data_IF_527428691716
#
_entry.id   IF_527428691716
#
_cell.length_a   1.000
_cell.length_b   1.000
_cell.length_c   1.000
_cell.angle_alpha   90.00
_cell.angle_beta   90.00
_cell.angle_gamma   90.00
#
_symmetry.space_group_name_H-M   'P 1'
#
loop_
_entity.id
_entity.type
_entity.pdbx_description
1 polymer ?
#
# COMPACT_ATOMS: atom_id res chain seq x y z
N UNK A 1 62.27 14.95 3.72
CA UNK A 1 60.76 15.26 4.92
C UNK A 1 60.25 14.73 3.99
N UNK A 2 59.83 13.50 3.82
CA UNK A 2 58.54 12.80 3.28
C UNK A 2 57.41 13.32 3.42
N UNK A 3 56.30 13.89 2.68
CA UNK A 3 54.90 14.08 3.14
C UNK A 3 54.34 12.64 3.34
N UNK A 4 53.88 12.50 5.12
CA UNK A 4 52.99 12.07 5.78
C UNK A 4 51.43 12.71 6.09
N UNK A 5 50.57 13.13 4.84
CA UNK A 5 49.88 13.80 5.14
C UNK A 5 48.83 13.25 3.66
N UNK A 6 47.89 12.55 3.83
CA UNK A 6 46.62 12.73 3.22
C UNK A 6 46.92 12.50 1.44
N UNK A 7 47.03 11.38 1.16
CA UNK A 7 46.72 11.00 -0.84
C UNK A 7 45.42 10.79 -0.41
N UNK A 8 44.61 11.85 -1.30
CA UNK A 8 43.00 11.68 -1.42
C UNK A 8 42.58 9.88 -1.51
N UNK A 9 42.02 9.92 -0.81
CA UNK A 9 41.36 8.37 -1.31
C UNK A 9 40.45 8.42 -2.45
N UNK A 10 40.54 7.33 -3.14
CA UNK A 10 40.39 7.31 -4.59
C UNK A 10 38.56 7.73 -4.40
N UNK A 11 37.97 8.30 -5.43
CA UNK A 11 37.16 8.46 -5.48
C UNK A 11 36.17 7.31 -6.07
N UNK A 12 35.77 6.88 -5.51
CA UNK A 12 34.77 5.39 -5.52
C UNK A 12 33.51 5.91 -6.17
N UNK A 13 33.28 5.59 -8.06
CA UNK A 13 32.55 6.59 -8.16
C UNK A 13 31.21 5.91 -7.76
N UNK A 14 30.01 7.15 -7.37
CA UNK A 14 28.97 7.04 -6.51
C UNK A 14 28.40 6.02 -6.66
N UNK A 15 28.47 4.95 -6.00
CA UNK A 15 27.16 3.65 -6.43
C UNK A 15 26.06 4.38 -6.09
N UNK A 16 24.84 4.81 -6.45
CA UNK A 16 23.44 4.66 -6.81
C UNK A 16 22.72 3.81 -6.31
N UNK A 17 22.25 4.09 -4.91
CA UNK A 17 21.99 2.66 -3.89
C UNK A 17 20.54 2.25 -4.94
N UNK A 18 19.50 2.98 -5.96
CA UNK A 18 18.48 2.62 -6.34
C UNK A 18 18.93 1.89 -7.65
N UNK A 19 20.13 2.06 -8.05
CA UNK A 19 20.32 0.73 -9.65
C UNK A 19 21.40 -0.15 -8.95
N UNK A 20 21.66 -0.90 -7.26
CA UNK A 20 21.86 -1.83 -6.91
C UNK A 20 20.64 -2.53 -6.15
N UNK A 21 19.99 -1.82 -5.55
CA UNK A 21 18.34 -2.11 -5.42
C UNK A 21 17.65 -3.35 -6.66
N UNK A 22 17.69 -2.21 -7.41
CA UNK A 22 17.16 -2.86 -9.16
C UNK A 22 17.92 -4.16 -9.54
N UNK A 23 19.40 -4.15 -9.80
CA UNK A 23 19.94 -5.20 -9.71
C UNK A 23 19.99 -6.67 -8.73
N UNK A 24 19.64 -6.10 -7.26
CA UNK A 24 19.12 -7.26 -6.52
C UNK A 24 18.01 -7.83 -6.68
N UNK A 25 16.86 -7.08 -6.96
CA UNK A 25 15.26 -7.56 -7.05
C UNK A 25 15.06 -8.52 -9.05
N UNK A 26 16.24 -8.08 -9.51
CA UNK A 26 16.21 -8.82 -10.62
C UNK A 26 17.08 -10.29 -10.81
N UNK A 27 17.70 -10.15 -9.16
CA UNK A 27 18.76 -11.33 -8.86
C UNK A 27 17.53 -12.40 -8.12
N UNK A 28 16.64 -11.41 -7.57
CA UNK A 28 15.75 -12.20 -6.86
C UNK A 28 14.52 -13.03 -7.65
N UNK A 29 14.34 -12.23 -8.53
CA UNK A 29 12.95 -12.55 -9.62
C UNK A 29 13.89 -14.16 -10.26
N UNK A 30 15.17 -13.90 -10.67
CA UNK A 30 15.80 -14.82 -11.60
C UNK A 30 15.50 -16.68 -10.53
N UNK A 31 16.05 -15.88 -9.58
CA UNK A 31 15.98 -17.39 -8.24
C UNK A 31 14.77 -18.09 -8.14
N UNK A 32 13.58 -17.20 -7.91
CA UNK A 32 12.34 -17.50 -7.78
C UNK A 32 11.32 -17.81 -9.12
N UNK A 33 11.68 -17.53 -10.07
CA UNK A 33 11.71 -18.85 -11.09
C UNK A 33 12.36 -19.93 -11.22
N UNK A 34 14.34 -19.59 -10.88
CA UNK A 34 14.55 -21.15 -11.01
C UNK A 34 13.72 -22.17 -9.67
N UNK A 35 13.01 -21.51 -8.64
CA UNK A 35 12.77 -22.20 -7.61
C UNK A 35 11.48 -23.11 -8.05
N UNK A 36 10.48 -22.17 -9.01
CA UNK A 36 9.13 -22.48 -9.25
C UNK A 36 9.33 -23.76 -10.29
N UNK A 37 10.39 -23.76 -10.97
CA UNK A 37 10.70 -24.74 -12.12
C UNK A 37 10.99 -26.47 -11.44
N UNK A 38 11.82 -26.15 -10.15
CA UNK A 38 12.27 -27.14 -9.55
C UNK A 38 10.84 -27.51 -8.87
N UNK A 39 10.19 -27.01 -7.81
CA UNK A 39 9.06 -27.19 -7.90
C UNK A 39 7.87 -28.16 -8.37
N UNK A 40 7.86 -27.58 -9.42
CA UNK A 40 7.69 -28.08 -10.50
C UNK A 40 7.85 -30.44 -11.31
N UNK A 41 9.45 -30.00 -11.19
CA UNK A 41 9.74 -31.06 -11.16
C UNK A 41 10.07 -32.23 -9.93
N UNK A 42 9.59 -31.58 -8.53
CA UNK A 42 9.36 -32.05 -7.62
C UNK A 42 7.97 -32.49 -7.57
N UNK A 43 6.95 -32.12 -7.80
CA UNK A 43 5.55 -32.59 -8.06
C UNK A 43 5.58 -33.82 -8.97
N UNK A 44 6.40 -33.26 -9.98
CA UNK A 44 6.14 -34.61 -11.28
C UNK A 44 6.76 -35.83 -10.67
N UNK A 45 7.75 -35.45 -9.71
CA UNK A 45 8.35 -36.63 -9.22
C UNK A 45 7.67 -37.58 -8.28
N UNK A 46 6.99 -36.67 -7.75
CA UNK A 46 5.87 -36.99 -6.85
C UNK A 46 4.86 -38.00 -7.60
N UNK A 47 4.04 -37.56 -8.17
CA UNK A 47 3.31 -38.24 -9.25
C UNK A 47 3.56 -39.24 -9.69
N UNK A 48 5.28 -39.60 -10.60
CA UNK A 48 5.68 -40.59 -10.80
C UNK A 48 6.08 -41.85 -9.71
N UNK A 49 6.09 -41.38 -8.46
CA UNK A 49 6.32 -42.40 -7.04
C UNK A 49 5.29 -42.84 -6.66
N UNK A 50 4.14 -41.86 -7.12
CA UNK A 50 2.50 -43.16 -6.68
C UNK A 50 2.17 -43.52 -8.00
N UNK A 51 2.79 -43.89 -9.13
CA UNK A 51 2.68 -44.65 -10.02
C UNK A 51 3.45 -45.94 -10.70
N UNK A 52 5.09 -45.51 -9.50
CA UNK A 52 6.05 -46.87 -10.03
C UNK A 52 6.33 -47.60 -8.28
N UNK A 53 6.41 -48.54 -8.39
CA UNK A 53 6.42 -49.55 -7.61
C UNK A 53 8.13 -50.15 -7.37
N UNK A 54 8.80 -50.57 -6.27
CA UNK A 54 9.82 -51.21 -6.67
C UNK A 54 11.29 -50.65 -6.80
N UNK A 55 12.07 -50.88 -7.42
CA UNK A 55 13.50 -50.42 -8.07
C UNK A 55 13.58 -49.02 -8.23
N UNK A 56 12.61 -49.49 -9.44
CA UNK A 56 12.39 -48.11 -10.25
C UNK A 56 12.00 -46.83 -9.43
N UNK A 57 11.13 -47.06 -8.45
CA UNK A 57 10.35 -45.98 -7.38
C UNK A 57 11.47 -45.97 -6.70
N UNK A 58 12.56 -46.15 -6.24
CA UNK A 58 13.64 -45.58 -5.74
C UNK A 58 14.94 -44.87 -6.41
N UNK A 59 14.86 -44.98 -7.72
CA UNK A 59 15.54 -44.31 -8.40
C UNK A 59 15.03 -42.49 -8.76
N UNK A 60 13.78 -42.89 -8.44
CA UNK A 60 12.44 -41.58 -8.66
C UNK A 60 12.78 -40.73 -7.39
N UNK A 61 12.96 -41.68 -6.32
CA UNK A 61 12.75 -40.57 -5.52
C UNK A 61 14.12 -40.19 -4.94
N UNK A 62 15.67 -40.80 -5.44
CA UNK A 62 16.94 -40.11 -5.64
C UNK A 62 17.14 -38.74 -6.36
N UNK A 63 16.40 -38.58 -6.98
CA UNK A 63 15.94 -37.61 -7.96
C UNK A 63 15.38 -36.36 -7.39
N UNK A 64 14.42 -36.90 -7.01
CA UNK A 64 13.36 -35.89 -6.75
C UNK A 64 14.51 -35.45 -4.84
N UNK A 65 15.37 -35.88 -3.89
CA UNK A 65 15.94 -35.96 -3.32
C UNK A 65 17.16 -34.59 -3.39
N UNK A 66 17.72 -34.89 -5.14
CA UNK A 66 18.17 -34.43 -5.33
C UNK A 66 18.12 -32.78 -5.57
N UNK A 67 17.42 -32.79 -6.68
CA UNK A 67 16.47 -31.43 -6.92
C UNK A 67 15.96 -30.78 -5.50
N UNK A 68 15.19 -31.62 -4.53
CA UNK A 68 15.07 -30.79 -3.25
C UNK A 68 15.78 -30.25 -2.69
N UNK A 69 17.23 -30.61 -2.82
CA UNK A 69 18.39 -30.07 -2.16
C UNK A 69 18.61 -28.80 -2.93
N UNK A 70 18.88 -29.06 -4.43
CA UNK A 70 19.00 -27.69 -5.11
C UNK A 70 18.25 -26.79 -5.17
N UNK A 71 16.74 -26.70 -4.53
CA UNK A 71 15.54 -26.01 -4.58
C UNK A 71 16.02 -24.98 -3.14
N UNK A 72 16.11 -25.34 -2.15
CA UNK A 72 16.67 -25.53 -1.05
C UNK A 72 17.59 -24.87 -1.05
N UNK A 73 18.96 -24.58 -1.98
CA UNK A 73 19.66 -23.96 -1.94
C UNK A 73 19.58 -22.76 -2.65
N UNK A 74 18.69 -22.59 -3.27
CA UNK A 74 18.32 -21.11 -4.05
C UNK A 74 17.67 -20.42 -3.42
N UNK A 75 16.49 -21.43 -2.52
CA UNK A 75 15.45 -20.54 -1.41
C UNK A 75 16.46 -19.69 -0.37
N UNK A 76 17.78 -20.45 -0.23
CA UNK A 76 18.31 -19.75 1.05
C UNK A 76 19.07 -18.54 0.53
N UNK A 77 19.78 -18.79 -0.94
CA UNK A 77 19.86 -17.60 -1.43
C UNK A 77 19.44 -16.19 -1.84
N UNK A 78 18.01 -16.65 -2.12
CA UNK A 78 16.90 -15.65 -2.57
C UNK A 78 16.96 -14.87 -1.14
N UNK A 79 16.77 -15.86 0.06
CA UNK A 79 16.14 -15.27 1.58
C UNK A 79 17.81 -14.35 1.84
N UNK A 80 18.71 -14.58 1.28
CA UNK A 80 19.87 -13.82 1.77
C UNK A 80 19.93 -12.23 0.75
N UNK A 81 19.56 -12.76 -0.23
CA UNK A 81 19.44 -11.24 -1.73
C UNK A 81 17.97 -10.82 -1.02
N UNK A 82 17.00 -11.00 -0.21
CA UNK A 82 16.01 -10.37 0.08
C UNK A 82 16.24 -9.73 1.41
N UNK A 83 17.46 -10.51 2.05
CA UNK A 83 17.23 -9.34 3.65
C UNK A 83 18.66 -8.54 2.84
N UNK A 84 19.21 -8.76 1.67
CA UNK A 84 19.99 -7.20 1.36
C UNK A 84 19.23 -6.32 0.74
N UNK A 85 17.95 -6.68 -0.18
CA UNK A 85 17.37 -5.59 -0.47
C UNK A 85 16.71 -4.93 0.47
N UNK A 86 16.21 -5.46 1.78
CA UNK A 86 15.48 -4.54 2.44
C UNK A 86 16.63 -3.73 3.22
N UNK A 87 17.83 -3.82 3.41
CA UNK A 87 19.08 -2.92 3.95
C UNK A 87 19.35 -2.09 2.69
N UNK A 88 19.00 -2.23 1.39
CA UNK A 88 19.25 -1.39 0.77
C UNK A 88 18.09 -0.28 0.17
N UNK A 89 17.22 -0.49 0.62
CA UNK A 89 15.74 0.36 0.79
C UNK A 89 15.90 0.84 2.08
N UNK A 90 16.32 0.50 2.88
CA UNK A 90 16.27 1.28 4.12
C UNK A 90 17.62 2.53 4.43
N UNK A 91 18.34 2.00 3.39
CA UNK A 91 19.66 3.00 3.27
C UNK A 91 19.29 4.31 2.10
N UNK A 92 18.09 3.61 1.28
CA UNK A 92 17.90 4.83 0.36
C UNK A 92 16.96 5.56 1.06
N UNK A 93 15.58 4.98 1.79
CA UNK A 93 14.90 5.77 2.42
C UNK A 93 15.81 7.01 3.49
N UNK A 94 16.82 6.72 4.34
CA UNK A 94 17.72 7.37 5.04
C UNK A 94 18.40 8.12 4.42
N UNK A 95 18.91 8.42 3.03
CA UNK A 95 19.58 9.13 1.99
C UNK A 95 18.08 10.34 1.56
N UNK A 96 17.23 9.49 1.19
CA UNK A 96 15.99 10.36 0.90
C UNK A 96 15.32 11.36 2.22
N UNK A 97 15.47 10.94 3.17
CA UNK A 97 15.18 11.68 4.46
C UNK A 97 16.28 12.92 4.66
N UNK A 98 17.91 12.15 4.04
CA UNK A 98 18.93 13.57 4.54
C UNK A 98 18.99 14.43 3.39
N UNK A 99 18.57 14.10 2.17
CA UNK A 99 17.75 14.99 1.17
C UNK A 99 16.96 16.07 1.19
N UNK A 100 15.93 15.80 1.97
CA UNK A 100 14.92 16.26 2.44
C UNK A 100 15.08 17.71 3.39
N UNK A 101 16.29 17.07 4.54
CA UNK A 101 16.75 17.68 5.63
C UNK A 101 18.14 19.07 5.19
N UNK A 102 18.32 18.28 4.26
CA UNK A 102 19.94 19.16 3.08
C UNK A 102 18.49 20.68 2.68
N UNK A 103 17.58 19.81 1.97
CA UNK A 103 16.73 21.10 1.21
C UNK A 103 15.78 21.98 2.25
N UNK A 104 15.39 21.55 3.46
CA UNK A 104 14.90 22.77 4.49
C UNK A 104 16.02 23.18 5.10
N UNK A 105 17.09 23.21 5.11
CA UNK A 105 17.96 23.62 5.73
C UNK A 105 18.56 24.64 4.85
N UNK A 106 18.52 24.65 3.51
CA UNK A 106 18.70 25.26 2.27
C UNK A 106 17.67 26.41 2.33
N UNK A 107 16.58 25.90 2.60
CA UNK A 107 14.86 27.04 2.73
C UNK A 107 15.56 27.52 3.40
N UNK A 108 15.67 27.26 4.68
CA UNK A 108 15.62 28.07 6.13
C UNK A 108 16.67 29.59 6.29
N UNK A 109 18.15 28.94 4.89
CA UNK A 109 19.40 29.48 4.98
C UNK A 109 18.74 30.88 3.83
N UNK A 110 18.29 30.30 2.83
CA UNK A 110 18.03 31.02 2.29
C UNK A 110 16.46 32.77 2.45
N UNK A 111 15.80 31.84 3.57
CA UNK A 111 14.50 32.68 4.20
C UNK A 111 15.48 33.34 5.16
N UNK A 112 16.57 33.25 5.84
CA UNK A 112 17.16 33.74 6.94
C UNK A 112 17.75 35.24 5.71
N UNK A 113 18.18 34.91 4.93
CA UNK A 113 19.09 36.35 3.63
C UNK A 113 17.83 36.88 3.07
N UNK A 114 16.78 36.36 3.38
CA UNK A 114 15.51 37.22 2.81
C UNK A 114 15.03 38.06 4.04
N UNK A 115 14.67 37.78 4.79
CA UNK A 115 14.30 38.25 6.17
C UNK A 115 15.38 39.43 6.61
N UNK A 116 16.31 39.09 6.73
CA UNK A 116 18.27 40.20 6.47
C UNK A 116 17.58 41.52 5.71
N UNK A 117 17.02 41.11 4.44
CA UNK A 117 16.54 42.53 3.38
C UNK A 117 15.64 43.05 3.79
N UNK A 118 14.18 42.12 4.06
CA UNK A 118 13.46 43.14 4.12
C UNK A 118 13.60 43.67 5.55
N UNK A 119 14.27 43.32 6.58
CA UNK A 119 14.38 44.38 7.97
C UNK A 119 15.18 45.17 7.60
N UNK A 120 15.90 45.35 6.37
CA UNK A 120 16.98 46.63 6.21
C UNK A 120 15.68 47.34 5.81
N UNK A 121 14.65 47.37 5.12
CA UNK A 121 13.57 48.29 4.28
C UNK A 121 12.56 48.43 5.46
N UNK A 122 12.50 47.73 6.40
CA UNK A 122 12.14 48.35 7.63
C UNK A 122 12.88 49.69 8.07
N UNK A 123 11.92 50.60 8.18
CA UNK A 123 12.52 52.09 8.46
C UNK A 123 12.04 52.22 10.04
N UNK A 124 13.30 52.23 10.93
CA UNK A 124 12.98 52.10 12.23
C UNK A 124 12.11 53.71 12.94
N UNK A 125 11.97 54.26 12.75
CA UNK A 125 12.08 55.20 12.46
C UNK A 125 10.42 55.62 12.07
N UNK A 126 10.02 54.62 10.66
CA UNK A 126 8.39 54.44 10.26
C UNK A 126 7.46 53.42 11.82
N UNK A 127 8.70 52.70 12.45
CA UNK A 127 8.29 51.42 12.81
C UNK A 127 7.84 52.11 14.79
N UNK A 128 8.79 53.04 14.83
CA UNK A 128 9.02 54.00 16.45
C UNK A 128 7.09 54.41 16.38
N UNK A 129 6.83 55.47 15.20
CA UNK A 129 5.94 55.96 15.14
C UNK A 129 4.53 55.41 14.79
N UNK A 130 4.76 54.04 14.27
CA UNK A 130 3.47 53.17 14.34
C UNK A 130 3.65 51.95 15.61
N UNK A 131 4.52 52.00 16.39
CA UNK A 131 4.38 51.57 17.80
C UNK A 131 3.86 52.54 18.81
N UNK A 132 3.77 53.84 18.72
CA UNK A 132 3.51 54.84 19.38
C UNK A 132 2.05 54.86 18.89
N UNK A 133 1.77 55.17 17.56
CA UNK A 133 0.51 54.87 17.17
C UNK A 133 -0.27 53.56 17.32
N UNK A 134 0.39 52.39 17.80
CA UNK A 134 -0.48 51.41 18.29
C UNK A 134 -0.57 51.19 20.08
N UNK A 135 0.85 52.30 20.80
CA UNK A 135 0.40 52.28 21.93
C UNK A 135 -0.70 52.90 21.76
N UNK A 136 -1.14 54.31 21.70
CA UNK A 136 -2.36 55.30 21.74
C UNK A 136 -3.46 54.36 21.21
N UNK A 137 -3.82 53.13 20.42
CA UNK A 137 -4.86 52.44 19.49
C UNK A 137 -4.77 51.33 20.55
N UNK A 138 -4.01 50.97 21.11
CA UNK A 138 -4.45 49.75 22.29
C UNK A 138 -5.10 50.91 23.80
N UNK A 139 -4.41 51.95 24.12
CA UNK A 139 -5.15 53.12 25.07
C UNK A 139 -6.51 53.07 24.58
N UNK A 140 -6.81 53.60 23.69
CA UNK A 140 -7.97 53.86 22.98
C UNK A 140 -8.95 52.63 22.72
N UNK A 141 -8.15 51.30 22.07
CA UNK A 141 -8.65 50.45 22.53
C UNK A 141 -9.38 50.16 24.10
N UNK A 142 -8.58 50.03 25.21
CA UNK A 142 -8.76 50.07 26.42
C UNK A 142 -9.76 50.72 26.92
N UNK A 143 -9.83 52.22 26.40
CA UNK A 143 -10.42 53.23 26.73
C UNK A 143 -12.85 52.72 26.30
N UNK A 144 -12.14 52.43 24.76
CA UNK A 144 -13.27 51.61 23.89
C UNK A 144 -13.70 50.51 24.80
N UNK A 145 -12.69 49.54 25.25
CA UNK A 145 -13.49 48.55 26.05
C UNK A 145 -13.95 48.31 27.63
N UNK A 146 -13.40 49.80 28.13
CA UNK A 146 -13.68 50.66 29.72
C UNK A 146 -15.28 51.29 28.88
N UNK A 147 -15.46 51.52 27.76
CA UNK A 147 -16.48 52.94 27.59
C UNK A 147 -18.01 51.65 26.97
N UNK A 148 -17.45 50.35 26.63
CA UNK A 148 -18.15 49.23 26.13
C UNK A 148 -18.35 48.47 26.98
N UNK A 149 -17.56 47.72 28.10
CA UNK A 149 -17.43 46.93 29.49
C UNK A 149 -18.53 47.48 30.12
N UNK A 150 -18.69 48.88 29.91
CA UNK A 150 -20.53 49.45 30.79
C UNK A 150 -21.24 48.65 30.10
N UNK A 151 -21.26 48.33 29.02
CA UNK A 151 -22.67 47.60 28.04
C UNK A 151 -22.47 45.67 27.37
N UNK A 152 -21.23 45.45 27.37
CA UNK A 152 -20.89 43.72 27.48
C UNK A 152 -20.22 42.69 28.44
N UNK A 153 -20.79 41.97 29.18
CA UNK A 153 -19.92 41.82 30.04
C UNK A 153 -20.20 40.34 29.29
N UNK A 154 -19.59 39.85 28.00
CA UNK A 154 -20.23 38.75 27.40
C UNK A 154 -18.46 37.94 27.83
N UNK A 155 -17.79 37.25 28.66
CA UNK A 155 -16.03 36.61 28.96
C UNK A 155 -16.67 35.58 29.92
N UNK A 156 -16.44 34.44 29.74
CA UNK A 156 -17.06 33.40 29.79
C UNK A 156 -18.76 33.13 29.72
N UNK A 157 -19.01 32.32 28.52
CA UNK A 157 -18.92 30.94 28.79
C UNK A 157 -19.01 29.85 27.32
N UNK A 158 -18.15 29.50 27.11
CA UNK A 158 -18.64 28.77 25.80
C UNK A 158 -18.39 27.13 26.60
N UNK A 159 -19.55 26.90 26.82
CA UNK A 159 -19.87 25.44 28.05
C UNK A 159 -19.23 24.25 27.20
N UNK A 160 -18.19 23.79 27.77
CA UNK A 160 -17.50 22.36 27.08
C UNK A 160 -18.47 21.40 27.07
N UNK A 161 -19.79 21.64 27.92
CA UNK A 161 -20.89 20.90 27.94
C UNK A 161 -21.92 20.75 26.73
N UNK A 162 -21.93 21.48 26.24
CA UNK A 162 -22.84 21.41 24.67
C UNK A 162 -22.13 21.24 23.72
N UNK A 163 -20.85 21.36 23.42
CA UNK A 163 -19.94 20.98 22.33
C UNK A 163 -19.93 19.89 22.38
N UNK A 164 -20.11 19.18 23.70
CA UNK A 164 -19.51 17.68 23.41
C UNK A 164 -21.25 17.01 23.51
N UNK A 165 -21.84 17.68 23.27
CA UNK A 165 -23.32 16.72 22.89
C UNK A 165 -23.67 17.32 21.67
N UNK A 166 -23.21 18.39 21.06
CA UNK A 166 -22.97 18.37 19.72
C UNK A 166 -22.23 17.26 18.86
N UNK A 167 -20.98 17.10 19.67
CA UNK A 167 -20.42 16.60 19.01
C UNK A 167 -21.04 15.17 19.16
N UNK A 168 -21.29 14.20 20.15
CA UNK A 168 -22.41 13.17 20.57
C UNK A 168 -23.14 12.97 19.73
N UNK A 169 -24.26 13.71 19.03
CA UNK A 169 -25.06 13.98 18.15
C UNK A 169 -24.34 13.57 16.56
N UNK A 170 -23.16 14.48 16.50
CA UNK A 170 -23.23 14.32 15.27
C UNK A 170 -21.86 12.66 14.97
N UNK A 171 -21.78 11.68 16.21
CA UNK A 171 -21.33 10.39 16.32
C UNK A 171 -22.78 9.43 15.67
N UNK A 172 -23.73 9.66 16.10
CA UNK A 172 -25.04 8.76 15.86
C UNK A 172 -24.62 9.22 14.33
N UNK A 173 -24.90 10.41 14.15
CA UNK A 173 -25.62 10.48 12.62
C UNK A 173 -24.51 9.40 11.60
N UNK A 174 -23.08 9.29 11.82
CA UNK A 174 -22.44 8.80 11.06
C UNK A 174 -22.68 7.03 11.59
N UNK A 175 -22.83 6.93 12.89
CA UNK A 175 -23.64 5.35 12.56
C UNK A 175 -24.84 4.69 11.96
N UNK A 176 -25.64 5.84 11.84
CA UNK A 176 -27.06 5.27 11.05
C UNK A 176 -26.70 5.31 9.23
N UNK A 177 -25.85 6.06 9.25
CA UNK A 177 -25.34 6.13 7.85
C UNK A 177 -24.50 4.69 7.65
N UNK A 178 -23.66 3.66 8.81
CA UNK A 178 -23.17 2.95 8.07
C UNK A 178 -23.77 1.43 8.42
N UNK A 179 -24.71 1.55 9.56
CA UNK A 179 -25.69 0.92 9.49
C UNK A 179 -26.63 0.61 8.59
N UNK A 180 -27.26 1.88 7.65
CA UNK A 180 -27.61 1.98 6.43
C UNK A 180 -27.35 1.15 5.03
N UNK A 181 -25.76 1.48 5.17
CA UNK A 181 -24.95 0.52 4.49
C UNK A 181 -24.91 -1.14 4.87
N UNK A 182 -24.86 -1.45 5.99
CA UNK A 182 -25.16 -3.08 6.16
C UNK A 182 -26.35 -3.50 5.67
N UNK A 183 -27.50 -2.86 6.09
CA UNK A 183 -29.04 -3.46 5.93
C UNK A 183 -28.83 -3.94 4.04
N UNK A 184 -27.84 -3.55 2.81
CA UNK A 184 -27.97 -3.55 1.55
C UNK A 184 -27.82 -5.05 1.51
N UNK A 185 -26.85 -5.64 2.06
CA UNK A 185 -26.19 -6.67 1.83
C UNK A 185 -27.28 -8.01 2.38
N UNK A 186 -28.12 -7.88 3.02
CA UNK A 186 -29.25 -9.43 3.88
C UNK A 186 -30.09 -9.21 2.91
N UNK A 187 -30.11 -10.23 1.49
CA UNK A 187 -31.15 -10.15 1.16
C UNK A 187 -32.28 -11.42 1.85
N UNK A 188 -33.41 -11.22 1.46
CA UNK A 188 -34.78 -11.41 2.34
C UNK A 188 -35.01 -12.69 2.54
N UNK A 189 -34.95 -13.51 3.61
CA UNK A 189 -35.14 -14.78 4.38
C UNK A 189 -35.96 -15.91 3.29
N UNK A 190 -36.82 -14.97 2.29
CA UNK A 190 -37.81 -16.06 2.03
C UNK A 190 -36.83 -17.32 0.67
N UNK A 191 -35.24 -16.59 0.81
CA UNK A 191 -34.41 -17.36 0.01
C UNK A 191 -33.52 -18.32 0.44
N UNK A 192 -33.57 -18.60 1.83
CA UNK A 192 -32.98 -18.94 2.81
C UNK A 192 -33.84 -20.29 4.00
N UNK A 193 -34.13 -21.54 3.15
CA UNK A 193 -34.41 -22.53 4.08
C UNK A 193 -34.65 -24.01 3.25
N UNK A 194 -34.72 -25.21 3.54
CA UNK A 194 -33.08 -26.05 3.83
C UNK A 194 -33.49 -27.48 3.32
N UNK A 195 -32.31 -28.20 2.96
CA UNK A 195 -31.84 -29.16 3.04
C UNK A 195 -33.07 -30.30 3.60
N UNK A 196 -34.18 -30.19 3.00
CA UNK A 196 -34.89 -31.67 3.76
C UNK A 196 -35.09 -32.76 2.69
N UNK A 197 -34.54 -33.95 3.05
CA UNK A 197 -34.31 -35.37 2.11
C UNK A 197 -35.92 -36.01 1.83
N UNK A 198 -36.18 -35.60 0.53
CA UNK A 198 -37.48 -36.33 -0.06
C UNK A 198 -37.22 -37.13 -0.97
N UNK A 199 -37.00 -38.57 -0.90
CA UNK A 199 -36.96 -39.49 -2.12
C UNK A 199 -37.20 -39.39 -2.83
N UNK A 200 -37.17 -39.27 -4.18
CA UNK A 200 -37.74 -38.43 -5.47
C UNK A 200 -38.01 -40.29 -6.33
N UNK A 201 -38.89 -40.38 -6.56
CA UNK A 201 -38.76 -42.01 -7.54
C UNK A 201 -38.11 -42.05 -8.66
N UNK A 202 -37.60 -43.27 -9.27
CA UNK A 202 -36.75 -43.53 -10.12
C UNK A 202 -37.18 -43.29 -11.18
N UNK A 203 -36.47 -42.59 -11.60
CA UNK A 203 -36.43 -42.12 -13.45
C UNK A 203 -36.59 -42.86 -14.67
N UNK A 204 -37.56 -43.17 -15.86
CA UNK A 204 -37.73 -44.36 -16.37
C UNK A 204 -36.58 -44.76 -17.53
N UNK A 205 -36.14 -45.53 -17.77
CA UNK A 205 -34.81 -45.95 -18.26
C UNK A 205 -35.59 -46.07 -19.81
N UNK A 206 -35.54 -44.89 -20.32
CA UNK A 206 -35.79 -44.75 -21.93
C UNK A 206 -34.30 -44.69 -22.83
N UNK A 207 -33.59 -45.84 -23.29
CA UNK A 207 -32.54 -45.72 -23.98
C UNK A 207 -33.07 -44.98 -25.43
N UNK A 208 -32.11 -43.44 -25.23
CA UNK A 208 -32.09 -42.89 -26.87
C UNK A 208 -30.64 -43.05 -27.03
N UNK A 209 -30.75 -43.19 -28.43
CA UNK A 209 -29.84 -44.22 -29.44
C UNK A 209 -29.17 -42.46 -29.62
N UNK A 210 -27.89 -42.63 -29.36
CA UNK A 210 -26.73 -42.04 -29.83
C UNK A 210 -26.53 -42.10 -31.15
N UNK A 211 -27.25 -41.60 -32.47
CA UNK A 211 -27.06 -41.32 -33.81
C UNK A 211 -27.74 -40.46 -34.36
N UNK A 212 -27.53 -39.10 -34.27
CA UNK A 212 -27.59 -38.17 -35.24
C UNK A 212 -26.65 -36.75 -35.21
N UNK A 213 -25.87 -36.39 -35.49
CA UNK A 213 -25.45 -34.75 -36.17
C UNK A 213 -25.12 -33.82 -35.66
N UNK A 214 -24.19 -33.99 -35.17
CA UNK A 214 -23.27 -31.94 -34.87
C UNK A 214 -24.79 -31.06 -35.84
N UNK A 215 -25.43 -30.36 -34.90
CA UNK A 215 -25.78 -28.93 -35.20
C UNK A 215 -25.08 -28.00 -35.78
N UNK A 216 -24.94 -27.60 -36.82
CA UNK A 216 -24.29 -25.89 -37.06
C UNK A 216 -24.69 -24.59 -36.88
N UNK A 217 -23.57 -23.85 -35.55
CA UNK A 217 -24.73 -22.70 -35.29
C UNK A 217 -23.32 -21.71 -35.67
N UNK A 218 -24.13 -20.58 -35.40
CA UNK A 218 -23.42 -19.47 -35.81
C UNK A 218 -22.21 -18.49 -35.29
N UNK A 219 -22.01 -17.58 -35.21
CA UNK A 219 -20.73 -16.95 -34.66
C UNK A 219 -21.16 -16.30 -33.23
N UNK A 220 -22.90 -16.56 -32.73
CA UNK A 220 -23.28 -16.25 -31.78
C UNK A 220 -23.49 -17.34 -31.28
N UNK A 221 -23.42 -18.60 -31.38
CA UNK A 221 -23.83 -19.60 -31.09
C UNK A 221 -25.30 -20.31 -30.68
N UNK A 222 -25.92 -19.42 -31.82
CA UNK A 222 -27.26 -20.03 -32.33
C UNK A 222 -27.57 -20.91 -33.38
N UNK A 223 -28.80 -21.96 -33.25
CA UNK A 223 -28.68 -23.13 -34.20
C UNK A 223 -29.11 -22.10 -35.50
N UNK A 224 -28.12 -22.20 -36.93
CA UNK A 224 -28.52 -21.77 -37.79
C UNK A 224 -30.13 -22.85 -38.29
N UNK A 225 -31.40 -21.90 -39.03
CA UNK A 225 -32.48 -22.49 -39.32
C UNK A 225 -32.25 -22.69 -40.72
N UNK A 226 -32.51 -23.72 -41.14
CA UNK A 226 -32.41 -24.24 -42.73
C UNK A 226 -33.84 -24.10 -43.09
N UNK A 227 -33.79 -22.68 -43.66
CA UNK A 227 -35.39 -22.60 -44.55
C UNK A 227 -34.43 -23.57 -45.82
N UNK A 228 -35.69 -24.58 -46.50
CA UNK A 228 -35.65 -25.07 -47.31
C UNK A 228 -36.81 -24.32 -48.44
N UNK A 229 -36.39 -24.00 -49.51
CA UNK A 229 -37.31 -23.17 -50.43
C UNK A 229 -38.53 -23.69 -50.54
#
# INVERSE_FOLDING_TARGET
>A
MNRVFGKKKPEVPPVNVSDVGDKIDTRVTDLDKKIEKLDEDVRKYREQMKKTRGPASNAIKQRAIQTLKRKKMFEAQRDKLQAQSFNIEQAAFAIDTSRDTISTVAAMKSAVVQLGVETKKINMSELEDAQDDMADLMEDMNEIQELMGRSYGIGDEIDEDELEAELEGLEEEWAEEEAVGEKAEQAPSYLAAPAQQHGLPAAPSGILDSGRTTRATDEFGLPVASYST
#
